data_IF_459518038599
#
_entry.id   IF_459518038599
#
_cell.length_a   1.000
_cell.length_b   1.000
_cell.length_c   1.000
_cell.angle_alpha   90.00
_cell.angle_beta   90.00
_cell.angle_gamma   90.00
#
_symmetry.space_group_name_H-M   'P 1'
#
loop_
_entity.id
_entity.type
_entity.pdbx_description
1 polymer ?
#
# COMPACT_ATOMS: atom_id res chain seq x y z
N UNK A 1 7.66 11.09 11.02
CA UNK A 1 6.69 11.02 10.14
C UNK A 1 7.40 10.65 8.78
N UNK A 2 7.76 11.82 8.33
CA UNK A 2 8.40 11.16 6.63
C UNK A 2 9.07 9.90 6.24
N UNK A 3 10.04 9.74 7.40
CA UNK A 3 10.65 8.51 7.12
C UNK A 3 10.08 7.12 7.51
N UNK A 4 8.67 7.41 7.88
CA UNK A 4 7.90 5.94 8.07
C UNK A 4 7.22 5.49 6.73
N UNK A 5 6.68 6.70 6.21
CA UNK A 5 6.48 7.10 5.14
C UNK A 5 6.95 6.45 3.85
N UNK A 6 8.30 6.83 3.72
CA UNK A 6 9.08 6.54 2.94
C UNK A 6 9.60 4.99 2.88
N UNK A 7 9.77 4.22 3.91
CA UNK A 7 9.76 2.88 4.02
C UNK A 7 9.01 2.16 3.60
N UNK A 8 7.74 2.27 4.13
CA UNK A 8 6.00 1.62 3.83
C UNK A 8 6.05 1.83 2.17
N UNK A 9 6.75 3.08 1.75
CA UNK A 9 6.34 2.91 0.14
C UNK A 9 7.47 2.09 -0.32
N UNK A 10 8.31 2.06 -0.30
CA UNK A 10 9.51 1.32 -0.53
C UNK A 10 9.25 -0.70 -0.33
N UNK A 11 8.50 -0.93 0.96
CA UNK A 11 8.09 -2.17 0.83
C UNK A 11 7.33 -2.40 -0.01
N UNK A 12 6.06 -1.83 0.20
CA UNK A 12 4.96 -2.03 -1.14
C UNK A 12 5.70 -1.88 -1.99
N UNK A 13 6.36 -1.50 -2.68
CA UNK A 13 6.97 -1.73 -4.38
C UNK A 13 7.72 -3.06 -4.17
N UNK A 14 8.25 -3.17 -2.92
CA UNK A 14 9.47 -4.30 -3.07
C UNK A 14 8.59 -5.58 -3.20
N UNK A 15 7.55 -5.76 -2.01
CA UNK A 15 6.01 -6.83 -2.24
C UNK A 15 5.54 -7.03 -3.40
N UNK A 16 5.09 -6.15 -4.18
CA UNK A 16 4.59 -5.93 -5.50
C UNK A 16 5.39 -6.54 -6.24
N UNK A 17 6.59 -6.73 -6.12
CA UNK A 17 7.37 -6.94 -7.07
C UNK A 17 8.33 -8.47 -6.96
N UNK A 18 7.68 -8.83 -5.91
CA UNK A 18 7.75 -10.16 -5.32
C UNK A 18 7.49 -11.57 -6.36
N UNK A 19 7.95 -12.18 -6.98
CA UNK A 19 7.54 -13.18 -7.49
C UNK A 19 7.41 -14.79 -7.45
N UNK A 20 7.83 -14.65 -6.16
CA UNK A 20 7.81 -16.14 -5.13
C UNK A 20 6.47 -16.44 -4.91
N UNK A 21 5.46 -15.78 -5.15
CA UNK A 21 4.12 -16.47 -4.40
C UNK A 21 4.15 -16.78 -2.84
N UNK A 22 5.28 -15.93 -2.13
CA UNK A 22 5.23 -15.98 -0.71
C UNK A 22 4.02 -15.60 0.18
N UNK A 23 3.67 -16.72 1.04
CA UNK A 23 2.76 -15.32 1.96
C UNK A 23 3.03 -13.57 2.52
N UNK A 24 3.83 -13.25 2.14
CA UNK A 24 4.24 -11.93 2.46
C UNK A 24 3.27 -10.74 1.15
N UNK A 25 3.43 -11.43 -0.11
CA UNK A 25 2.42 -11.05 -1.21
C UNK A 25 0.54 -10.72 -1.01
N UNK A 26 0.17 -12.74 -0.70
CA UNK A 26 -1.09 -12.82 0.13
C UNK A 26 -1.86 -12.13 1.10
N UNK A 27 -0.75 -11.36 2.81
CA UNK A 27 -0.75 -11.23 3.31
C UNK A 27 -1.38 -9.57 3.33
N UNK A 28 -0.37 -8.67 2.80
CA UNK A 28 -0.15 -7.90 1.75
C UNK A 28 -1.24 -7.26 1.03
N UNK A 29 -1.97 -7.78 0.40
CA UNK A 29 -2.77 -7.89 -0.88
C UNK A 29 -4.27 -7.60 0.04
N UNK A 30 -4.55 -8.73 1.18
CA UNK A 30 -5.33 -9.09 1.55
C UNK A 30 -6.79 -8.38 1.80
N UNK A 31 -7.48 -8.71 1.07
CA UNK A 31 -9.07 -8.12 0.60
C UNK A 31 -10.07 -8.96 1.71
N UNK A 32 -10.48 -8.31 2.79
CA UNK A 32 -12.00 -9.07 2.80
C UNK A 32 -12.87 -9.36 2.16
N UNK A 33 -13.39 -10.47 1.50
CA UNK A 33 -14.42 -10.82 0.05
C UNK A 33 -15.59 -10.06 0.39
N UNK A 34 -16.56 -9.57 1.60
CA UNK A 34 -17.30 -9.11 1.77
C UNK A 34 -17.05 -7.41 2.30
N UNK A 35 -16.08 -6.88 2.21
CA UNK A 35 -15.47 -5.34 2.65
C UNK A 35 -15.97 -5.27 4.41
N UNK A 36 -16.42 -6.15 4.84
CA UNK A 36 -17.30 -5.77 6.08
C UNK A 36 -16.31 -6.42 7.34
N UNK A 37 -15.76 -5.61 8.11
CA UNK A 37 -15.24 -6.28 9.53
C UNK A 37 -16.26 -6.25 10.47
N UNK A 38 -16.06 -6.93 11.57
CA UNK A 38 -16.49 -7.30 13.44
C UNK A 38 -16.28 -6.08 13.66
N UNK A 39 -17.31 -5.40 14.30
CA UNK A 39 -17.49 -4.18 15.26
C UNK A 39 -16.63 -4.73 16.28
N UNK A 40 -15.87 -2.93 16.30
CA UNK A 40 -14.38 -3.00 17.05
C UNK A 40 -13.03 -3.13 16.52
N UNK A 41 -13.40 -3.83 15.50
CA UNK A 41 -12.22 -3.73 14.56
C UNK A 41 -12.05 -2.07 13.21
N UNK A 42 -10.23 -1.95 13.79
CA UNK A 42 -10.52 -0.68 12.93
C UNK A 42 -10.51 -1.04 10.79
N UNK A 43 -11.24 0.35 10.25
CA UNK A 43 -11.70 0.64 9.42
C UNK A 43 -10.58 0.34 8.20
N UNK A 44 -9.66 0.95 8.84
CA UNK A 44 -8.64 1.20 7.94
C UNK A 44 -7.63 -0.35 7.91
N UNK A 45 -6.85 -0.59 6.77
CA UNK A 45 -6.07 -1.22 6.41
C UNK A 45 -4.72 -0.79 6.05
N UNK A 46 -3.52 -1.48 6.27
CA UNK A 46 -1.97 -0.91 5.83
C UNK A 46 -2.16 -0.94 3.96
N UNK A 47 -3.29 -1.49 3.17
CA UNK A 47 -2.61 -1.11 2.03
C UNK A 47 -4.03 0.44 1.69
N UNK A 48 -4.73 1.05 2.24
CA UNK A 48 -5.68 1.28 1.80
C UNK A 48 -5.10 3.03 1.83
N UNK A 49 -3.88 3.42 2.34
CA UNK A 49 -3.46 4.92 2.08
C UNK A 49 -2.45 4.40 0.91
N UNK A 50 -2.28 3.27 -0.11
CA UNK A 50 -1.39 3.43 -1.17
C UNK A 50 -2.97 3.38 -2.11
N UNK A 51 -3.75 2.56 -1.74
CA UNK A 51 -5.06 2.53 -2.24
C UNK A 51 -5.49 4.09 -2.65
N UNK A 52 -5.22 4.31 -1.89
CA UNK A 52 -5.81 6.00 -2.00
C UNK A 52 -4.95 6.92 -2.79
N UNK A 53 -3.34 6.85 -2.94
CA UNK A 53 -3.23 7.53 -3.64
C UNK A 53 -2.57 7.03 -5.22
N UNK A 54 -2.74 5.27 -5.18
CA UNK A 54 -2.39 4.68 -6.77
C UNK A 54 -3.56 4.50 -7.17
N UNK A 55 -4.35 3.92 -6.37
CA UNK A 55 -5.80 3.33 -6.69
C UNK A 55 -5.92 1.95 -6.29
N UNK A 56 -6.42 0.69 -7.09
CA UNK A 56 -7.01 -0.73 -6.47
C UNK A 56 -6.02 -1.35 -7.59
N UNK A 57 -5.67 -0.81 -8.57
CA UNK A 57 -4.21 -1.44 -9.28
C UNK A 57 -2.74 -1.04 -8.90
N UNK A 58 -2.55 -0.40 -7.83
CA UNK A 58 -1.19 0.01 -7.36
C UNK A 58 -0.24 -1.00 -7.12
N UNK A 59 -0.60 -2.43 -7.34
CA UNK A 59 0.30 -3.52 -7.27
C UNK A 59 0.57 -4.01 -8.82
N UNK A 60 0.19 -3.01 -9.83
CA UNK A 60 0.28 -3.44 -11.10
C UNK A 60 1.50 -2.40 -11.35
N UNK A 61 0.92 -1.14 -10.79
CA UNK A 61 2.12 -0.20 -11.26
C UNK A 61 3.49 0.09 -10.47
N UNK A 62 3.39 -0.87 -9.58
CA UNK A 62 4.59 -0.87 -8.48
C UNK A 62 5.62 -2.00 -9.32
N UNK A 63 4.90 -2.95 -10.12
CA UNK A 63 6.23 -3.09 -10.86
C UNK A 63 7.14 -2.09 -11.79
N UNK A 64 6.89 -0.89 -12.55
CA UNK A 64 7.54 0.19 -12.70
C UNK A 64 8.09 0.61 -11.97
N UNK A 65 9.21 0.60 -12.03
CA UNK A 65 10.27 1.23 -10.46
C UNK A 65 9.98 3.07 -10.65
N UNK A 66 10.07 3.26 -11.60
CA UNK A 66 10.13 4.76 -12.49
C UNK A 66 8.61 5.14 -11.63
N UNK A 67 7.75 5.07 -12.07
CA UNK A 67 6.42 4.88 -11.87
C UNK A 67 6.35 4.97 -10.44
N UNK A 68 6.76 3.87 -9.68
CA UNK A 68 6.60 3.75 -8.34
C UNK A 68 7.38 4.82 -7.64
N UNK A 69 8.54 5.45 -8.19
CA UNK A 69 9.01 6.12 -7.33
C UNK A 69 8.58 7.58 -7.80
N UNK A 70 8.02 8.07 -8.95
CA UNK A 70 7.02 9.45 -8.84
C UNK A 70 6.42 9.78 -8.02
N UNK A 71 5.33 8.46 -7.50
CA UNK A 71 4.39 8.83 -6.80
C UNK A 71 4.42 8.69 -5.06
N UNK A 72 5.77 8.44 -5.07
CA UNK A 72 6.30 8.63 -3.52
C UNK A 72 5.89 9.72 -2.98
N UNK A 73 6.09 10.92 -3.60
CA UNK A 73 6.16 12.15 -2.73
C UNK A 73 4.70 12.95 -2.49
N UNK A 74 3.86 12.51 -3.75
CA UNK A 74 2.23 11.98 -3.23
C UNK A 74 1.70 11.38 -1.44
N UNK A 75 2.45 9.74 -1.88
CA UNK A 75 2.65 9.65 -0.64
C UNK A 75 2.33 9.81 0.76
N UNK A 76 3.36 10.80 0.37
CA UNK A 76 3.83 11.00 1.95
C UNK A 76 2.87 12.35 2.33
N UNK A 77 3.08 13.25 1.12
CA UNK A 77 2.29 14.79 1.62
C UNK A 77 0.70 13.49 1.99
N UNK A 78 -0.25 13.28 1.21
CA UNK A 78 -1.42 11.91 1.20
C UNK A 78 -1.36 11.53 2.77
N UNK A 79 -0.24 11.09 3.13
CA UNK A 79 0.34 10.35 4.75
C UNK A 79 0.14 11.91 5.95
N UNK A 80 0.83 12.96 5.77
CA UNK A 80 1.20 13.98 5.90
C UNK A 80 -0.18 14.89 6.23
N UNK A 81 -0.81 14.67 5.83
CA UNK A 81 -2.26 15.93 6.08
C UNK A 81 -3.36 14.97 5.94
N UNK A 82 -3.62 14.01 6.55
CA UNK A 82 -4.49 13.14 7.00
C UNK A 82 -3.77 12.66 8.57
N UNK A 83 -3.00 13.25 9.41
CA UNK A 83 -2.88 12.98 10.46
C UNK A 83 -3.21 13.95 11.83
#
# INVERSE_FOLDING_TARGET
MQYIGKQKWKWAGHVARLQDNRWTLRVTEWQLRNGKRPRGRQARRWRDDIVRTMGNTWTREAKDREEWRRGAEGFILQRMDGA
#
